data_IF_318705468115
#
_entry.id   IF_318705468115
#
_cell.length_a   1.000
_cell.length_b   1.000
_cell.length_c   1.000
_cell.angle_alpha   90.00
_cell.angle_beta   90.00
_cell.angle_gamma   90.00
#
_symmetry.space_group_name_H-M   'P 1'
#
loop_
_entity.id
_entity.type
_entity.pdbx_description
1 polymer ?
#
# COMPACT_ATOMS: atom_id res chain seq x y z
N UNK A 1 18.54 7.92 18.24
CA UNK A 1 17.78 6.46 18.70
C UNK A 1 16.63 6.59 18.81
N UNK A 2 15.99 6.96 19.71
CA UNK A 2 14.61 6.71 19.90
C UNK A 2 13.60 7.73 18.75
N UNK A 3 14.24 8.88 18.61
CA UNK A 3 13.68 9.45 17.12
C UNK A 3 13.52 8.61 15.71
N UNK A 4 15.15 8.58 15.80
CA UNK A 4 15.28 7.45 14.63
C UNK A 4 13.86 6.08 14.58
N UNK A 5 13.32 5.71 15.82
CA UNK A 5 12.56 4.64 15.97
C UNK A 5 11.08 4.73 15.69
N UNK A 6 10.85 5.78 15.98
CA UNK A 6 9.94 6.31 15.60
C UNK A 6 9.23 6.80 14.20
N UNK A 7 10.34 6.84 13.42
CA UNK A 7 10.69 7.14 11.98
C UNK A 7 10.37 5.94 10.90
N UNK A 8 11.03 5.51 11.53
CA UNK A 8 10.88 3.66 11.59
C UNK A 8 9.33 3.04 11.50
N UNK A 9 8.64 3.38 12.56
CA UNK A 9 6.87 3.00 12.79
C UNK A 9 6.12 3.97 11.97
N UNK A 10 6.69 5.18 11.87
CA UNK A 10 6.53 5.55 10.30
C UNK A 10 5.83 5.40 9.15
N UNK A 11 6.89 4.89 8.61
CA UNK A 11 7.59 4.46 7.37
C UNK A 11 6.85 2.87 7.62
N UNK A 12 7.09 2.36 8.41
CA UNK A 12 6.02 0.80 8.67
C UNK A 12 4.46 0.88 8.31
N UNK A 13 4.13 1.82 9.35
CA UNK A 13 2.63 2.29 9.13
C UNK A 13 1.88 2.73 7.70
N UNK A 14 3.47 3.54 7.11
CA UNK A 14 2.73 3.45 5.34
C UNK A 14 2.81 2.27 5.01
N UNK A 15 3.69 1.39 4.88
CA UNK A 15 3.82 0.17 4.40
C UNK A 15 2.65 -0.79 4.62
N UNK A 16 2.19 -0.47 5.83
CA UNK A 16 0.73 -1.29 6.05
C UNK A 16 -0.09 -0.83 5.56
N UNK A 17 -0.69 0.17 4.97
CA UNK A 17 -1.29 0.86 4.37
C UNK A 17 -1.66 0.67 3.31
N UNK A 18 -0.34 0.53 2.43
CA UNK A 18 -0.17 0.05 1.20
C UNK A 18 -0.54 -1.72 0.93
N UNK A 19 -0.59 -2.24 2.13
CA UNK A 19 -0.74 -3.78 1.84
C UNK A 19 -2.55 -3.97 1.99
N UNK A 20 -2.85 -2.77 3.29
CA UNK A 20 -4.58 -2.88 3.49
C UNK A 20 -4.94 -2.74 1.96
N UNK A 21 -4.59 -1.40 1.34
CA UNK A 21 -5.38 -0.99 -0.12
C UNK A 21 -5.27 -2.29 -1.05
N UNK A 22 -4.22 -3.03 -0.90
CA UNK A 22 -3.78 -4.15 -1.85
C UNK A 22 -5.67 -5.21 -1.42
N UNK A 23 -5.59 -5.30 0.12
CA UNK A 23 -6.53 -6.31 0.35
C UNK A 23 -8.04 -5.37 0.13
N UNK A 24 -8.01 -4.26 0.23
CA UNK A 24 -9.95 -3.58 -0.44
C UNK A 24 -9.86 -3.84 -2.07
N UNK A 25 -8.42 -4.16 -2.20
CA UNK A 25 -8.78 -4.36 -3.74
C UNK A 25 -9.43 -5.79 -4.08
N UNK A 26 -9.13 -7.06 -3.21
CA UNK A 26 -9.27 -8.23 -3.34
C UNK A 26 -10.84 -8.15 -3.33
N UNK A 27 -11.65 -7.54 -1.54
CA UNK A 27 -12.79 -7.71 -1.39
C UNK A 27 -13.75 -6.78 -2.28
N UNK A 28 -12.97 -5.62 -3.02
CA UNK A 28 -13.84 -4.89 -3.96
C UNK A 28 -14.06 -5.68 -5.20
N UNK A 29 -13.15 -6.60 -5.70
CA UNK A 29 -13.19 -7.54 -6.99
C UNK A 29 -14.36 -8.46 -6.09
N UNK A 30 -14.01 -9.14 -4.70
CA UNK A 30 -15.54 -10.26 -4.78
C UNK A 30 -17.06 -9.60 -4.83
N UNK A 31 -17.01 -8.00 -3.93
CA UNK A 31 -18.31 -7.62 -4.09
C UNK A 31 -18.49 -7.66 -5.40
N UNK A 32 -17.44 -6.89 -6.41
CA UNK A 32 -18.29 -6.67 -7.84
C UNK A 32 -18.83 -8.47 -8.53
N UNK A 33 -18.06 -9.80 -7.84
CA UNK A 33 -18.91 -10.83 -8.36
C UNK A 33 -20.35 -11.14 -8.01
N UNK A 34 -20.94 -10.73 -6.90
CA UNK A 34 -22.11 -10.70 -6.19
C UNK A 34 -22.96 -11.21 -7.35
N UNK A 35 -23.30 -9.73 -7.88
CA UNK A 35 -24.21 -9.92 -8.58
C UNK A 35 -24.76 -11.08 -9.66
N UNK A 36 -23.70 -11.29 -10.18
CA UNK A 36 -23.22 -12.62 -10.76
C UNK A 36 -23.91 -13.90 -10.73
N UNK A 37 -23.73 -14.41 -9.38
CA UNK A 37 -24.10 -15.21 -8.02
C UNK A 37 -25.76 -14.95 -8.16
N UNK A 38 -25.92 -13.76 -7.82
CA UNK A 38 -26.97 -13.42 -7.59
C UNK A 38 -28.25 -13.47 -8.74
N UNK A 39 -27.92 -13.12 -9.90
CA UNK A 39 -28.31 -13.43 -11.48
C UNK A 39 -28.61 -14.72 -11.53
N UNK A 40 -27.85 -15.83 -11.42
CA UNK A 40 -27.94 -17.16 -11.48
C UNK A 40 -28.85 -17.30 -10.67
N UNK A 41 -28.92 -17.44 -8.86
CA UNK A 41 -29.33 -17.93 -8.14
C UNK A 41 -31.04 -17.44 -8.69
N UNK A 42 -30.99 -16.12 -9.09
CA UNK A 42 -32.90 -15.84 -9.53
C UNK A 42 -33.14 -16.42 -10.30
N UNK A 43 -32.63 -16.53 -11.50
CA UNK A 43 -33.09 -17.47 -12.81
C UNK A 43 -33.10 -18.59 -12.04
N UNK A 44 -32.37 -19.58 -11.67
CA UNK A 44 -32.33 -20.72 -10.70
C UNK A 44 -33.83 -21.32 -10.20
N UNK A 45 -34.07 -19.85 -9.62
CA UNK A 45 -35.40 -19.95 -8.13
C UNK A 45 -36.52 -19.98 -9.37
N UNK A 46 -36.45 -19.27 -10.62
CA UNK A 46 -37.59 -18.52 -11.24
C UNK A 46 -37.73 -20.03 -12.14
N UNK A 47 -36.77 -20.73 -13.10
CA UNK A 47 -37.40 -22.22 -13.70
C UNK A 47 -37.40 -22.90 -12.16
N UNK A 48 -37.35 -23.50 -11.13
CA UNK A 48 -37.97 -24.18 -9.58
C UNK A 48 -39.73 -23.80 -9.76
N UNK A 49 -39.78 -22.42 -9.64
CA UNK A 49 -41.09 -21.72 -9.44
C UNK A 49 -41.86 -22.13 -10.87
N UNK A 50 -41.26 -22.14 -11.78
CA UNK A 50 -42.41 -22.56 -13.50
C UNK A 50 -42.49 -23.80 -13.47
N UNK A 51 -41.30 -24.69 -13.42
CA UNK A 51 -41.46 -26.03 -13.32
C UNK A 51 -42.77 -26.71 -12.55
N UNK A 52 -42.75 -25.91 -11.13
CA UNK A 52 -43.66 -26.42 -10.38
C UNK A 52 -44.66 -26.07 -10.43
N UNK A 53 -45.40 -24.59 -11.48
CA UNK A 53 -46.59 -24.12 -11.37
C UNK A 53 -46.97 -24.37 -12.79
N UNK A 54 -46.39 -24.36 -13.50
CA UNK A 54 -46.61 -24.03 -15.24
C UNK A 54 -45.65 -25.06 -15.66
N UNK A 55 -45.27 -26.42 -15.94
CA UNK A 55 -44.08 -27.34 -16.48
C UNK A 55 -44.57 -27.47 -18.00
N UNK A 56 -45.84 -27.15 -18.83
CA UNK A 56 -45.95 -26.81 -19.66
C UNK A 56 -45.47 -25.30 -20.30
N UNK A 57 -44.59 -24.41 -19.81
CA UNK A 57 -45.05 -22.77 -20.45
C UNK A 57 -43.43 -23.40 -21.07
N UNK A 58 -43.72 -22.11 -22.47
CA UNK A 58 -42.67 -21.82 -23.30
C UNK A 58 -41.90 -21.27 -22.83
N UNK A 59 -42.27 -20.63 -21.76
CA UNK A 59 -41.03 -19.77 -20.72
C UNK A 59 -39.60 -20.43 -20.25
N UNK A 60 -40.40 -21.72 -20.23
CA UNK A 60 -39.16 -22.28 -19.21
C UNK A 60 -37.84 -22.51 -20.11
N UNK A 61 -38.37 -22.63 -21.98
CA UNK A 61 -36.81 -23.28 -22.74
C UNK A 61 -36.07 -21.93 -22.62
N UNK A 62 -36.95 -20.84 -22.76
CA UNK A 62 -36.28 -19.27 -22.69
C UNK A 62 -35.29 -18.88 -21.12
N UNK A 63 -36.01 -19.41 -20.00
CA UNK A 63 -35.33 -18.84 -18.89
C UNK A 63 -33.96 -20.38 -18.57
N UNK A 64 -34.10 -21.72 -19.42
CA UNK A 64 -33.03 -22.48 -19.44
C UNK A 64 -31.99 -22.32 -20.00
N UNK A 65 -32.20 -21.42 -21.15
CA UNK A 65 -31.34 -21.00 -22.33
C UNK A 65 -30.61 -19.91 -21.29
N UNK A 66 -31.25 -18.72 -20.99
CA UNK A 66 -30.49 -17.63 -19.96
C UNK A 66 -30.23 -18.05 -18.86
N UNK A 67 -30.20 -19.30 -17.93
CA UNK A 67 -29.27 -20.06 -17.38
C UNK A 67 -28.08 -20.48 -17.23
N UNK A 68 -27.92 -21.09 -18.40
CA UNK A 68 -26.85 -21.68 -19.46
C UNK A 68 -25.61 -19.85 -19.45
N UNK A 69 -26.58 -19.10 -19.93
CA UNK A 69 -25.32 -17.55 -20.28
C UNK A 69 -25.13 -17.12 -19.03
N UNK A 70 -26.02 -17.25 -17.87
CA UNK A 70 -25.70 -16.58 -16.60
C UNK A 70 -24.62 -17.74 -15.70
N UNK A 71 -24.63 -18.86 -16.19
CA UNK A 71 -23.44 -19.84 -15.57
C UNK A 71 -22.35 -19.40 -15.94
N UNK A 72 -22.14 -19.51 -17.83
CA UNK A 72 -20.76 -19.41 -17.88
C UNK A 72 -20.55 -17.99 -17.68
N UNK A 73 -21.01 -16.64 -17.25
CA UNK A 73 -20.81 -15.43 -16.99
C UNK A 73 -20.53 -15.75 -15.50
N UNK A 74 -21.04 -16.26 -14.95
CA UNK A 74 -20.51 -16.62 -13.50
C UNK A 74 -19.33 -17.57 -13.08
N UNK A 75 -19.35 -18.48 -14.20
CA UNK A 75 -17.96 -19.24 -13.84
C UNK A 75 -16.57 -18.55 -14.55
N UNK A 76 -16.85 -17.41 -15.52
CA UNK A 76 -15.38 -16.60 -15.88
C UNK A 76 -15.49 -15.33 -15.07
N UNK A 77 -16.20 -14.96 -14.01
CA UNK A 77 -15.96 -13.90 -12.67
C UNK A 77 -15.46 -14.86 -11.40
N UNK A 78 -15.88 -15.98 -11.42
CA UNK A 78 -14.95 -17.05 -10.22
C UNK A 78 -14.07 -17.37 -10.56
N UNK A 79 -13.20 -17.51 -11.82
CA UNK A 79 -12.22 -18.00 -12.10
C UNK A 79 -11.15 -16.77 -11.78
N UNK A 80 -11.93 -15.37 -12.61
CA UNK A 80 -11.08 -14.27 -12.24
C UNK A 80 -10.40 -13.77 -10.89
N UNK A 81 -11.66 -13.93 -9.83
CA UNK A 81 -12.08 -13.68 -8.83
C UNK A 81 -10.71 -14.71 -8.39
N UNK A 82 -10.94 -15.99 -8.50
CA UNK A 82 -9.97 -17.10 -8.22
C UNK A 82 -8.32 -16.37 -8.30
N UNK A 83 -7.76 -15.72 -9.59
CA UNK A 83 -7.12 -15.90 -9.98
C UNK A 83 -6.48 -14.36 -9.47
N UNK A 84 -7.35 -13.26 -9.52
CA UNK A 84 -6.73 -11.70 -8.75
C UNK A 84 -6.34 -12.41 -6.84
N UNK A 85 -7.50 -12.78 -7.06
CA UNK A 85 -7.24 -12.98 -5.39
C UNK A 85 -5.83 -13.67 -4.81
N UNK A 86 -5.39 -14.72 -5.61
CA UNK A 86 -4.23 -15.46 -5.79
C UNK A 86 -2.78 -14.17 -5.72
N UNK A 87 -3.28 -13.67 -6.46
CA UNK A 87 -1.87 -13.07 -7.47
C UNK A 87 -2.18 -11.66 -5.96
N UNK A 88 -2.87 -10.75 -6.01
CA UNK A 88 -2.92 -9.81 -5.01
C UNK A 88 -2.87 -9.98 -3.80
N UNK A 89 -3.02 -11.25 -3.15
CA UNK A 89 -2.29 -12.14 -2.02
C UNK A 89 -1.45 -12.19 -1.35
N UNK A 90 -0.94 -12.85 -2.46
CA UNK A 90 0.78 -12.98 -2.45
C UNK A 90 1.69 -12.02 -2.62
N UNK A 91 1.48 -10.56 -3.32
CA UNK A 91 1.58 -9.14 -3.65
C UNK A 91 1.49 -8.87 -2.14
N UNK A 92 0.48 -8.99 -1.66
CA UNK A 92 0.10 -7.93 -0.47
C UNK A 92 0.88 -8.15 1.01
N UNK A 93 1.00 -9.86 1.04
CA UNK A 93 1.84 -10.36 2.39
C UNK A 93 3.28 -10.54 1.91
N UNK A 94 3.81 -10.77 0.53
CA UNK A 94 5.30 -10.51 0.40
C UNK A 94 5.82 -9.43 0.85
N UNK A 95 5.07 -7.99 0.22
CA UNK A 95 5.53 -6.63 0.55
C UNK A 95 5.50 -6.16 2.78
N UNK A 96 4.18 -6.86 3.00
CA UNK A 96 3.95 -6.63 4.32
C UNK A 96 5.57 -7.14 4.76
N UNK A 97 5.96 -8.55 4.67
CA UNK A 97 6.55 -9.70 5.35
C UNK A 97 7.70 -8.96 5.16
N UNK A 98 8.18 -8.28 4.11
CA UNK A 98 9.64 -7.47 3.70
C UNK A 98 9.42 -6.08 4.68
N UNK A 99 8.60 -5.48 4.73
CA UNK A 99 8.17 -3.94 5.52
C UNK A 99 8.50 -4.45 7.13
N UNK A 100 7.73 -5.60 7.49
CA UNK A 100 8.33 -6.23 9.04
C UNK A 100 9.85 -6.87 9.40
N UNK A 101 10.53 -6.97 8.17
CA UNK A 101 11.71 -7.88 8.43
C UNK A 101 12.45 -6.88 8.25
N UNK A 102 12.07 -5.11 7.68
CA UNK A 102 13.00 -4.45 7.68
C UNK A 102 12.84 -3.17 8.95
N UNK A 103 11.39 -3.32 9.20
CA UNK A 103 11.35 -2.61 10.65
C UNK A 103 12.32 -3.85 11.38
N UNK A 104 12.01 -4.32 11.99
CA UNK A 104 12.66 -5.70 12.84
C UNK A 104 13.81 -5.57 12.95
N UNK A 105 14.77 -5.68 12.05
CA UNK A 105 16.16 -5.43 11.81
C UNK A 105 16.60 -3.92 11.91
N UNK A 106 16.12 -2.97 11.57
CA UNK A 106 16.72 -1.76 11.85
C UNK A 106 16.57 -1.38 13.18
N UNK A 107 15.46 -1.80 14.12
CA UNK A 107 14.89 -1.88 15.47
C UNK A 107 16.20 -2.23 16.19
N UNK A 108 16.25 -3.65 15.99
CA UNK A 108 17.62 -4.70 16.36
C UNK A 108 19.00 -3.73 16.54
N UNK A 109 19.20 -2.85 15.34
CA UNK A 109 20.66 -1.91 15.65
C UNK A 109 20.58 -1.07 16.54
N UNK A 110 19.71 -0.20 16.50
CA UNK A 110 18.93 1.21 17.38
C UNK A 110 19.33 0.18 18.36
N UNK A 111 18.36 -0.70 18.72
CA UNK A 111 18.30 -1.34 19.73
C UNK A 111 19.54 -1.87 20.57
N UNK A 112 20.71 -2.12 19.66
CA UNK A 112 21.98 -2.97 20.10
C UNK A 112 22.82 -1.74 20.48
N UNK A 113 23.27 -0.85 19.75
CA UNK A 113 23.56 0.97 20.02
C UNK A 113 23.12 1.81 21.32
N UNK A 114 22.26 1.64 21.42
CA UNK A 114 21.33 2.42 22.46
C UNK A 114 21.87 1.40 24.06
N UNK A 115 21.54 0.35 24.01
CA UNK A 115 22.25 -0.80 25.12
C UNK A 115 24.18 0.09 25.20
N UNK A 116 25.28 0.22 23.62
CA UNK A 116 25.96 0.42 24.05
C UNK A 116 26.22 2.07 24.79
N UNK A 117 24.87 2.84 24.55
CA UNK A 117 25.27 3.88 25.30
C UNK A 117 25.00 4.03 26.84
N UNK A 118 24.22 2.67 26.85
CA UNK A 118 24.07 3.04 28.50
C UNK A 118 24.88 2.34 29.21
N UNK A 119 25.74 1.63 28.80
CA UNK A 119 26.97 0.94 29.13
C UNK A 119 28.40 1.94 29.20
N UNK A 120 28.39 3.25 29.11
CA UNK A 120 28.51 4.71 29.56
C UNK A 120 28.18 5.04 30.72
N UNK A 121 27.66 4.80 31.31
CA UNK A 121 26.78 5.39 32.69
C UNK A 121 27.50 4.18 33.72
N UNK A 122 28.08 5.13 34.52
CA UNK A 122 28.21 4.29 35.86
C UNK A 122 27.30 4.10 36.86
N UNK A 123 26.89 3.37 37.26
CA UNK A 123 25.94 2.88 38.03
C UNK A 123 26.03 3.05 39.59
N UNK A 124 27.71 2.73 40.42
CA UNK A 124 28.25 2.91 41.29
C UNK A 124 27.78 3.93 42.66
N UNK A 125 27.18 3.28 43.70
CA UNK A 125 26.49 3.55 44.21
C UNK A 125 27.77 5.33 45.37
N UNK A 126 27.28 6.26 45.46
CA UNK A 126 28.03 7.23 45.96
C UNK A 126 27.82 7.20 47.64
N UNK A 127 29.07 7.53 48.41
CA UNK A 127 28.79 7.61 49.66
C UNK A 127 28.00 8.47 49.67
N UNK A 128 27.31 9.19 51.01
CA UNK A 128 26.43 10.39 51.77
C UNK A 128 27.56 10.92 51.88
N UNK A 129 28.29 12.60 51.00
CA UNK A 129 29.08 13.55 51.18
C UNK A 129 30.05 13.34 50.17
N UNK A 130 30.11 12.00 49.11
CA UNK A 130 31.49 12.43 48.24
C UNK A 130 30.53 12.92 47.14
N UNK A 131 31.09 13.42 46.12
CA UNK A 131 30.63 14.10 45.06
C UNK A 131 31.07 12.96 43.65
N UNK A 132 30.11 12.85 42.54
CA UNK A 132 30.49 11.91 41.70
C UNK A 132 31.36 12.13 41.03
N UNK A 133 32.35 11.63 40.31
CA UNK A 133 33.78 11.90 39.19
C UNK A 133 32.70 12.79 38.02
N UNK A 134 33.83 13.40 37.70
CA UNK A 134 33.09 13.88 36.24
C UNK A 134 32.57 12.58 35.08
N UNK A 135 31.92 13.03 34.78
CA UNK A 135 31.72 12.51 33.36
C UNK A 135 32.40 12.49 31.79
N UNK A 136 33.51 11.95 31.54
CA UNK A 136 34.49 12.24 30.07
C UNK A 136 34.39 11.32 29.04
N UNK A 137 33.18 10.69 28.97
CA UNK A 137 32.95 9.78 27.85
C UNK A 137 31.95 10.23 26.94
N UNK A 138 32.06 11.13 26.80
CA UNK A 138 31.32 12.32 26.05
C UNK A 138 31.64 11.92 24.17
N UNK A 139 32.95 11.68 23.74
CA UNK A 139 33.37 11.54 23.08
C UNK A 139 33.13 9.70 22.54
N UNK A 140 32.82 9.06 23.19
CA UNK A 140 32.33 7.49 22.96
C UNK A 140 30.91 7.35 22.59
N UNK A 141 30.41 8.25 23.23
CA UNK A 141 28.78 8.55 23.24
C UNK A 141 28.11 9.15 21.92
N UNK A 142 29.61 9.92 21.28
CA UNK A 142 29.58 10.31 19.73
C UNK A 142 29.88 9.26 18.87
N UNK A 143 30.62 8.53 19.30
CA UNK A 143 30.79 7.58 18.00
C UNK A 143 29.87 6.92 18.03
N UNK A 144 29.27 6.13 19.22
CA UNK A 144 28.52 5.06 18.95
C UNK A 144 27.33 5.77 18.48
N UNK A 145 26.83 6.98 18.76
CA UNK A 145 25.93 7.66 17.56
C UNK A 145 26.22 7.50 15.91
N UNK A 146 27.68 7.26 15.73
CA UNK A 146 28.02 7.80 13.89
C UNK A 146 27.92 6.07 14.00
N UNK A 147 28.22 5.40 14.49
CA UNK A 147 28.66 3.68 14.42
C UNK A 147 27.02 3.15 14.02
N UNK A 148 25.64 3.59 14.99
CA UNK A 148 24.23 3.54 14.45
C UNK A 148 23.87 3.80 13.00
N UNK A 149 24.26 5.17 12.93
CA UNK A 149 23.93 5.58 11.87
C UNK A 149 24.60 5.17 10.24
N UNK A 150 25.93 4.92 10.32
CA UNK A 150 26.54 4.36 9.66
C UNK A 150 25.62 2.79 8.99
N UNK A 151 25.17 1.75 10.62
CA UNK A 151 25.29 0.63 10.45
C UNK A 151 23.52 0.61 9.50
N UNK A 152 22.90 1.73 9.90
CA UNK A 152 21.45 1.75 9.62
C UNK A 152 21.62 2.33 7.80
N UNK A 153 22.46 2.97 7.65
CA UNK A 153 23.01 3.49 6.25
C UNK A 153 23.27 2.53 5.09
N UNK A 154 24.25 1.10 5.79
CA UNK A 154 24.43 0.17 5.35
C UNK A 154 23.87 -0.99 5.43
N UNK A 155 22.81 -1.31 6.22
CA UNK A 155 21.80 -1.90 6.25
C UNK A 155 21.29 -2.25 4.65
N UNK A 156 20.64 -3.34 4.22
CA UNK A 156 20.28 -3.91 2.90
C UNK A 156 18.86 -4.86 3.17
N UNK A 157 17.91 -5.08 2.65
CA UNK A 157 17.19 -6.11 2.64
C UNK A 157 17.35 -7.63 1.66
N UNK A 158 17.74 -7.97 2.83
CA UNK A 158 18.26 -9.52 2.33
C UNK A 158 17.03 -10.64 2.25
N UNK A 159 16.00 -10.63 1.12
CA UNK A 159 15.00 -12.05 0.97
C UNK A 159 15.37 -12.36 -0.22
N UNK A 160 14.50 -13.16 -0.14
CA UNK A 160 14.43 -14.39 -1.56
C UNK A 160 12.87 -14.18 -2.23
N UNK A 161 12.84 -13.40 -3.70
CA UNK A 161 12.36 -13.23 -3.84
C UNK A 161 11.12 -14.04 -4.00
N UNK A 162 9.65 -13.72 -3.50
CA UNK A 162 8.71 -14.68 -3.48
C UNK A 162 8.33 -15.01 -4.82
N UNK A 163 8.44 -16.28 -5.67
CA UNK A 163 8.56 -16.46 -7.18
C UNK A 163 7.08 -16.28 -7.18
N UNK A 164 6.42 -15.59 -8.45
CA UNK A 164 5.00 -15.52 -9.22
C UNK A 164 4.68 -15.85 -10.24
N UNK A 165 4.17 -16.96 -10.82
CA UNK A 165 3.77 -17.76 -11.98
C UNK A 165 2.77 -17.19 -12.31
N UNK A 166 2.25 -15.50 -11.79
CA UNK A 166 1.18 -14.79 -12.41
C UNK A 166 1.52 -14.12 -13.57
N UNK A 167 1.97 -15.21 -14.81
CA UNK A 167 2.20 -14.60 -16.08
C UNK A 167 0.76 -14.94 -16.94
N UNK A 168 -0.14 -13.97 -16.49
CA UNK A 168 -1.59 -13.94 -17.20
C UNK A 168 -1.59 -12.82 -18.43
N UNK A 169 -1.63 -13.21 -19.29
CA UNK A 169 -1.41 -12.25 -20.65
C UNK A 169 -2.81 -11.09 -20.42
N UNK A 170 -2.15 -9.89 -20.41
CA UNK A 170 -3.16 -8.48 -20.20
C UNK A 170 -4.49 -8.65 -21.38
N UNK A 171 -4.20 -9.35 -21.99
CA UNK A 171 -4.95 -9.14 -23.00
C UNK A 171 -6.62 -10.42 -22.65
N UNK A 172 -6.47 -11.18 -21.52
CA UNK A 172 -7.23 -12.12 -20.86
C UNK A 172 -8.38 -11.36 -20.20
N UNK A 173 -7.96 -10.09 -19.44
CA UNK A 173 -9.12 -9.60 -18.30
C UNK A 173 -9.60 -8.06 -19.02
N UNK A 174 -11.14 -7.93 -19.09
CA UNK A 174 -11.55 -6.86 -19.54
C UNK A 174 -11.18 -5.97 -18.66
N UNK A 175 -10.79 -4.87 -19.40
CA UNK A 175 -10.52 -3.50 -18.61
C UNK A 175 -11.59 -3.03 -17.50
N UNK A 176 -11.79 -3.11 -16.62
CA UNK A 176 -12.57 -2.61 -15.48
C UNK A 176 -12.17 -1.26 -15.50
N UNK A 177 -12.43 -0.29 -16.75
CA UNK A 177 -12.09 1.07 -16.86
C UNK A 177 -13.69 1.97 -16.56
N UNK A 178 -13.79 1.88 -15.81
CA UNK A 178 -14.29 3.22 -15.05
C UNK A 178 -15.30 3.24 -13.61
N UNK A 179 -14.05 3.54 -12.56
CA UNK A 179 -15.04 3.69 -11.92
C UNK A 179 -13.51 4.75 -10.79
N UNK A 180 -13.69 6.34 -11.52
CA UNK A 180 -13.51 7.56 -11.46
C UNK A 180 -13.47 7.95 -9.58
N UNK A 181 -13.41 7.69 -8.50
CA UNK A 181 -13.16 8.31 -7.42
C UNK A 181 -12.18 9.21 -8.06
N UNK A 182 -12.49 10.60 -7.76
CA UNK A 182 -12.17 11.59 -7.70
C UNK A 182 -12.05 11.70 -6.05
N UNK A 183 -10.34 11.78 -6.00
CA UNK A 183 -9.67 12.19 -4.13
C UNK A 183 -9.07 13.08 -4.37
N UNK A 184 -9.70 14.69 -4.65
CA UNK A 184 -8.77 15.77 -4.54
C UNK A 184 -8.50 16.13 -2.66
N UNK A 185 -7.18 15.64 -2.56
CA UNK A 185 -6.50 15.86 -1.33
C UNK A 185 -5.03 16.36 -2.26
N UNK A 186 -4.84 17.57 -1.38
CA UNK A 186 -3.13 18.29 -1.17
C UNK A 186 -2.73 18.91 -2.54
N UNK A 187 -2.32 19.81 -2.77
CA UNK A 187 -1.54 20.66 -2.13
C UNK A 187 0.10 21.46 -1.95
N UNK A 188 0.19 22.40 -2.75
CA UNK A 188 1.55 22.98 -2.23
C UNK A 188 3.03 22.19 -2.92
N UNK A 189 3.54 22.61 -3.38
CA UNK A 189 4.91 22.62 -3.79
C UNK A 189 5.71 23.14 -4.80
N UNK A 190 6.51 24.15 -4.60
CA UNK A 190 6.95 24.82 -5.79
C UNK A 190 7.93 24.32 -7.32
N UNK A 191 8.30 24.78 -8.07
CA UNK A 191 8.90 24.75 -9.38
C UNK A 191 8.98 25.34 -10.49
N UNK A 192 9.62 26.21 -10.53
CA UNK A 192 10.27 26.82 -12.11
C UNK A 192 9.23 27.77 -12.61
N UNK A 193 9.47 29.25 -12.78
CA UNK A 193 8.64 29.81 -13.85
C UNK A 193 10.42 30.26 -14.12
N UNK A 194 10.94 30.16 -15.36
CA UNK A 194 11.35 30.61 -16.87
C UNK A 194 10.32 30.77 -17.82
N UNK A 195 10.33 32.01 -18.14
CA UNK A 195 10.37 32.68 -20.15
C UNK A 195 8.97 33.31 -20.11
N UNK A 196 9.68 34.70 -20.06
CA UNK A 196 8.67 35.63 -21.04
C UNK A 196 8.22 35.38 -22.16
N UNK A 197 7.22 35.74 -22.69
CA UNK A 197 7.31 36.26 -24.02
C UNK A 197 5.84 36.13 -23.79
N UNK A 198 5.26 38.15 -23.97
CA UNK A 198 4.94 38.48 -25.69
C UNK A 198 3.69 38.55 -25.91
N UNK A 199 2.93 39.79 -25.62
CA UNK A 199 2.21 40.30 -26.88
C UNK A 199 1.21 41.73 -26.41
N UNK A 200 2.01 43.14 -27.36
CA UNK A 200 1.04 44.06 -27.22
C UNK A 200 0.08 44.55 -26.84
N UNK A 201 0.20 46.00 -26.46
CA UNK A 201 -0.43 47.25 -26.93
C UNK A 201 -0.03 48.34 -26.85
N UNK A 202 0.07 49.15 -27.59
CA UNK A 202 0.71 50.28 -28.17
C UNK A 202 0.10 51.42 -27.67
N UNK A 203 0.53 52.43 -26.27
CA UNK A 203 0.45 53.81 -26.76
C UNK A 203 1.40 55.01 -26.89
N UNK A 204 1.76 55.63 -27.69
CA UNK A 204 2.98 56.78 -27.39
C UNK A 204 1.83 58.20 -27.37
N UNK A 205 2.05 59.36 -26.65
CA UNK A 205 2.30 60.71 -26.48
C UNK A 205 3.27 60.84 -25.48
N UNK A 206 4.54 61.70 -26.21
CA UNK A 206 4.59 63.28 -25.84
C UNK A 206 4.44 64.07 -24.49
N UNK A 207 5.21 64.58 -24.10
CA UNK A 207 6.21 65.59 -24.23
C UNK A 207 6.99 65.94 -22.72
N UNK A 208 8.58 66.21 -23.82
CA UNK A 208 8.64 67.57 -23.79
C UNK A 208 9.44 68.46 -22.10
N UNK A 209 10.75 68.13 -22.57
CA UNK A 209 11.85 69.57 -21.64
C UNK A 209 11.56 69.69 -19.94
N UNK A 210 12.69 70.37 -19.27
CA UNK A 210 13.65 70.56 -19.52
C UNK A 210 14.48 70.14 -18.65
#
# INVERSE_FOLDING_TARGET
MLSELGELEITYAHNLEDFRSVLKSVRNVEASVQPSRDKRAKITDEIQRLKYKEPQSPKLVQLEQELVRAEAENLVAEAQLSNVTRQKLKEAYASHFAAVVERSQKQEILAKHSRRILALLDDTPVVPGDARPAYDLERDARQILADAEEDLRNWTLELEEVPTNASLDAGAMPSLANTSIVSSVNGHANGEQVNLQGSDAAESKQEVVV
#
